data_IF_417038441516
#
_entry.id   IF_417038441516
#
_cell.length_a   1.000
_cell.length_b   1.000
_cell.length_c   1.000
_cell.angle_alpha   90.00
_cell.angle_beta   90.00
_cell.angle_gamma   90.00
#
_symmetry.space_group_name_H-M   'P 1'
#
loop_
_entity.id
_entity.type
_entity.pdbx_description
1 polymer ?
#
# COMPACT_ATOMS: atom_id res chain seq x y z
N UNK A 1 69.05 40.87 15.27
CA UNK A 1 68.16 41.26 16.63
C UNK A 1 67.47 42.37 16.63
N UNK A 2 67.50 43.23 15.70
CA UNK A 2 66.69 45.02 15.65
C UNK A 2 65.55 44.28 15.07
N UNK A 3 65.63 43.94 13.64
CA UNK A 3 64.74 43.23 13.09
C UNK A 3 63.11 42.95 13.41
N UNK A 4 63.53 41.86 14.59
CA UNK A 4 61.75 41.24 15.46
C UNK A 4 61.63 42.49 16.45
N UNK A 5 62.40 43.34 16.99
CA UNK A 5 61.82 44.36 17.53
C UNK A 5 61.01 45.48 16.67
N UNK A 6 61.54 45.88 15.99
CA UNK A 6 61.01 46.60 14.73
C UNK A 6 59.56 45.96 14.28
N UNK A 7 59.33 44.75 13.67
CA UNK A 7 58.63 43.90 13.69
C UNK A 7 56.97 44.20 14.88
N UNK A 8 57.90 44.24 16.38
CA UNK A 8 56.85 44.03 17.34
C UNK A 8 56.33 45.63 17.53
N UNK A 9 57.03 46.44 17.17
CA UNK A 9 56.33 47.69 18.01
C UNK A 9 55.51 48.00 16.61
N UNK A 10 55.45 48.06 15.39
CA UNK A 10 54.56 48.55 14.52
C UNK A 10 53.65 47.24 14.52
N UNK A 11 53.74 45.87 14.98
CA UNK A 11 52.25 45.09 14.97
C UNK A 11 51.80 45.73 16.46
N UNK A 12 52.26 46.41 17.58
CA UNK A 12 51.49 47.25 18.85
C UNK A 12 51.04 48.63 18.77
N UNK A 13 51.61 49.05 17.32
CA UNK A 13 51.12 50.51 16.43
C UNK A 13 49.59 50.40 16.15
N UNK A 14 49.59 49.18 15.32
CA UNK A 14 48.65 49.26 14.63
C UNK A 14 47.53 48.59 15.14
N UNK A 15 47.85 47.69 16.28
CA UNK A 15 46.79 46.78 17.57
C UNK A 15 46.09 47.92 18.17
N UNK A 16 46.72 49.47 18.30
CA UNK A 16 46.77 50.43 19.39
C UNK A 16 45.91 51.58 18.77
N UNK A 17 46.46 51.80 17.32
CA UNK A 17 45.42 52.69 16.46
C UNK A 17 44.15 52.43 15.71
N UNK A 18 43.33 52.43 16.26
CA UNK A 18 41.86 52.35 15.54
C UNK A 18 41.28 52.67 14.20
N UNK A 19 42.29 53.59 13.81
CA UNK A 19 42.67 54.27 12.33
C UNK A 19 42.94 53.23 11.40
N UNK A 20 44.30 52.55 12.14
CA UNK A 20 44.83 51.68 11.44
C UNK A 20 44.36 50.08 11.17
N UNK A 21 43.95 49.90 12.22
CA UNK A 21 42.89 48.50 13.04
C UNK A 21 42.26 48.10 12.12
N UNK A 22 41.08 48.79 11.67
CA UNK A 22 39.84 48.17 11.23
C UNK A 22 39.71 48.46 9.81
N UNK A 23 41.13 49.13 9.13
CA UNK A 23 40.94 48.63 7.18
C UNK A 23 41.69 47.61 6.86
N UNK A 24 42.86 46.88 8.39
CA UNK A 24 43.45 45.55 8.22
C UNK A 24 42.52 44.22 8.56
N UNK A 25 41.17 44.89 9.62
CA UNK A 25 40.45 43.96 9.88
C UNK A 25 39.29 43.90 8.58
N UNK A 26 39.35 45.02 7.92
CA UNK A 26 37.78 44.56 6.82
C UNK A 26 38.55 43.75 6.21
N UNK A 27 40.19 44.40 5.70
CA UNK A 27 40.68 43.69 4.06
C UNK A 27 40.91 41.64 4.72
N UNK A 28 41.44 41.78 6.02
CA UNK A 28 41.75 40.49 6.57
C UNK A 28 40.29 39.95 6.39
N UNK A 29 38.99 40.49 6.54
CA UNK A 29 37.64 39.30 6.67
C UNK A 29 37.38 39.16 5.04
N UNK A 30 37.76 39.90 3.98
CA UNK A 30 37.62 39.67 2.54
C UNK A 30 37.42 38.10 2.77
N UNK A 31 38.22 37.36 2.88
CA UNK A 31 39.48 36.19 2.61
C UNK A 31 38.22 35.48 3.60
N UNK A 32 37.81 35.69 5.19
CA UNK A 32 37.09 34.77 5.48
C UNK A 32 35.43 34.88 5.43
N UNK A 33 35.18 35.86 4.32
CA UNK A 33 33.94 36.06 4.14
C UNK A 33 33.82 35.38 2.71
N UNK A 34 34.75 34.71 1.73
CA UNK A 34 34.70 34.15 1.05
C UNK A 34 34.97 32.48 1.12
N UNK A 35 36.08 32.41 2.33
CA UNK A 35 36.24 30.85 2.60
C UNK A 35 34.80 30.52 3.31
N UNK A 36 34.54 31.21 4.00
CA UNK A 36 33.12 31.08 5.34
C UNK A 36 32.07 31.01 4.39
N UNK A 37 31.69 31.75 3.52
CA UNK A 37 30.35 31.58 2.01
C UNK A 37 30.70 30.14 1.39
N UNK A 38 32.18 29.69 0.62
CA UNK A 38 32.41 28.77 0.42
C UNK A 38 32.48 27.12 1.14
N UNK A 39 32.47 27.29 2.41
CA UNK A 39 32.44 26.46 3.53
C UNK A 39 30.81 26.32 3.51
N UNK A 40 30.24 26.83 4.18
CA UNK A 40 28.58 27.26 4.10
C UNK A 40 27.96 26.37 2.99
N UNK A 41 28.14 26.72 1.57
CA UNK A 41 27.86 25.95 0.36
C UNK A 41 28.02 24.61 -0.04
N UNK A 42 29.60 24.26 0.62
CA UNK A 42 30.01 23.20 0.15
C UNK A 42 29.85 22.20 1.87
N UNK A 43 29.50 22.56 2.69
CA UNK A 43 29.16 21.67 4.22
C UNK A 43 28.10 20.74 3.82
N UNK A 44 27.13 21.19 2.92
CA UNK A 44 26.37 19.96 2.54
C UNK A 44 25.54 20.45 1.56
N UNK A 45 26.00 20.01 0.35
CA UNK A 45 25.53 20.68 -1.03
C UNK A 45 23.87 19.54 -1.34
N UNK A 46 24.03 18.72 -0.52
CA UNK A 46 22.22 18.12 -0.69
C UNK A 46 21.36 18.40 0.15
N UNK A 47 21.43 19.44 1.27
CA UNK A 47 20.59 19.60 2.20
C UNK A 47 19.18 20.21 0.94
N UNK A 48 19.97 21.16 0.71
CA UNK A 48 18.27 21.35 -0.25
C UNK A 48 18.26 21.01 -1.43
N UNK A 49 18.06 19.56 -2.05
CA UNK A 49 17.37 18.59 -2.54
C UNK A 49 16.04 19.06 -2.99
N UNK A 50 15.22 18.85 -2.19
CA UNK A 50 13.85 19.10 -2.02
C UNK A 50 13.80 20.38 -3.06
N UNK A 51 14.65 20.78 -3.79
CA UNK A 51 14.26 22.17 -4.50
C UNK A 51 14.97 21.37 -5.60
N UNK A 52 15.15 20.55 -6.62
CA UNK A 52 15.85 20.14 -7.78
C UNK A 52 14.94 19.25 -8.37
N UNK A 53 14.39 20.16 -9.24
CA UNK A 53 13.20 19.79 -9.66
C UNK A 53 13.65 18.61 -10.78
N UNK A 54 12.76 17.19 -10.58
CA UNK A 54 12.46 15.95 -10.68
C UNK A 54 11.53 15.64 -11.80
N UNK A 55 11.27 15.48 -13.32
CA UNK A 55 10.65 15.13 -13.93
C UNK A 55 9.63 13.73 -13.95
N UNK A 56 8.44 13.58 -13.64
CA UNK A 56 7.86 12.40 -13.13
C UNK A 56 6.80 12.04 -14.76
N UNK A 57 6.88 11.32 -15.25
CA UNK A 57 6.40 10.87 -16.44
C UNK A 57 5.64 9.40 -16.37
N UNK A 58 4.13 9.26 -15.78
CA UNK A 58 3.78 8.10 -15.92
C UNK A 58 3.02 7.27 -17.26
N UNK A 59 3.47 6.48 -17.83
CA UNK A 59 3.19 5.88 -18.88
C UNK A 59 2.26 4.45 -18.80
N UNK A 60 2.75 4.52 -17.78
CA UNK A 60 1.79 2.85 -16.95
C UNK A 60 0.51 2.79 -17.48
N UNK A 61 -0.34 1.90 -17.93
CA UNK A 61 -1.28 1.59 -18.41
C UNK A 61 -1.71 0.38 -17.41
N UNK A 62 -1.25 0.58 -16.46
CA UNK A 62 -1.95 -0.74 -15.47
C UNK A 62 -2.32 -2.23 -16.06
N UNK A 63 -2.58 -2.97 -15.08
CA UNK A 63 -2.51 -4.49 -15.30
C UNK A 63 -3.82 -5.47 -14.66
N UNK A 64 -4.34 -6.16 -15.23
CA UNK A 64 -4.88 -6.82 -14.61
C UNK A 64 -4.49 -8.57 -13.45
N UNK A 65 -4.47 -8.74 -12.72
CA UNK A 65 -3.91 -9.59 -11.85
C UNK A 65 -5.23 -10.23 -11.03
N UNK A 66 -5.65 -11.59 -11.51
CA UNK A 66 -6.51 -12.25 -10.56
C UNK A 66 -8.16 -11.82 -10.73
N UNK A 67 -8.09 -10.77 -11.40
CA UNK A 67 -9.58 -10.08 -11.84
C UNK A 67 -9.92 -8.55 -11.04
N UNK A 68 -8.27 -8.53 -10.23
CA UNK A 68 -8.54 -7.15 -9.54
C UNK A 68 -7.20 -6.35 -11.11
N UNK A 69 -7.69 -4.93 -10.65
CA UNK A 69 -6.55 -3.81 -11.80
C UNK A 69 -5.53 -3.70 -10.12
N UNK A 70 -4.52 -3.53 -11.16
CA UNK A 70 -3.28 -3.67 -10.40
C UNK A 70 -2.70 -2.56 -11.53
N UNK A 71 -2.14 -1.08 -10.58
CA UNK A 71 -1.45 0.03 -10.63
C UNK A 71 -0.62 0.45 -10.56
N UNK A 72 0.40 -0.19 -10.36
CA UNK A 72 1.26 -0.18 -9.17
C UNK A 72 2.13 1.15 -9.92
N UNK A 73 2.14 1.63 -11.37
CA UNK A 73 2.93 3.23 -11.88
C UNK A 73 2.35 4.53 -10.67
N UNK A 74 0.53 4.10 -10.73
CA UNK A 74 0.31 5.01 -9.97
C UNK A 74 0.20 5.44 -8.64
N UNK A 75 0.51 3.85 -8.06
CA UNK A 75 0.73 4.18 -6.87
C UNK A 75 2.39 4.21 -6.51
N UNK A 76 3.27 4.20 -7.07
CA UNK A 76 4.52 4.63 -7.09
C UNK A 76 4.49 6.82 -7.59
N UNK A 77 3.63 7.12 -8.07
CA UNK A 77 3.32 8.50 -8.47
C UNK A 77 2.50 9.01 -7.65
N UNK A 78 1.28 8.62 -6.66
CA UNK A 78 1.06 9.12 -5.63
C UNK A 78 1.80 8.91 -4.61
N UNK A 79 2.42 7.99 -3.56
CA UNK A 79 3.50 7.94 -2.78
C UNK A 79 4.62 9.13 -2.98
N UNK A 80 5.53 9.22 -4.16
CA UNK A 80 5.95 10.58 -4.59
C UNK A 80 5.45 11.84 -4.23
N UNK A 81 4.67 11.88 -4.77
CA UNK A 81 3.92 12.92 -4.19
C UNK A 81 4.24 13.41 -2.98
N UNK A 82 3.53 12.67 -2.21
CA UNK A 82 3.76 12.87 -0.91
C UNK A 82 5.16 12.95 -0.10
N UNK A 83 6.40 12.64 -0.76
CA UNK A 83 7.57 12.26 -0.73
C UNK A 83 8.27 13.82 -1.28
N UNK A 84 9.13 14.65 0.42
CA UNK A 84 9.89 15.72 -0.02
C UNK A 84 11.04 16.25 -0.06
N UNK A 85 12.05 14.31 -0.46
CA UNK A 85 13.34 14.71 -0.93
C UNK A 85 13.78 15.43 -2.01
N UNK A 86 12.83 15.69 -2.72
CA UNK A 86 12.96 16.31 -4.33
C UNK A 86 11.50 16.75 -4.92
N UNK A 87 11.83 18.18 -5.73
CA UNK A 87 10.98 19.02 -6.05
C UNK A 87 10.46 17.95 -7.49
N UNK A 88 9.35 16.87 -7.09
CA UNK A 88 9.20 15.90 -8.04
C UNK A 88 7.60 16.92 -8.93
N UNK A 89 7.94 16.85 -10.02
CA UNK A 89 7.36 17.70 -11.14
C UNK A 89 6.65 16.40 -11.95
N UNK A 90 5.37 15.85 -11.69
CA UNK A 90 4.63 14.99 -12.69
C UNK A 90 4.08 15.95 -14.14
N UNK A 91 4.16 15.18 -15.22
CA UNK A 91 4.44 15.92 -16.51
C UNK A 91 3.93 14.84 -17.41
N UNK A 92 3.61 15.79 -18.60
CA UNK A 92 3.33 14.63 -19.61
C UNK A 92 4.71 14.09 -20.42
N UNK A 93 4.63 13.44 -21.27
CA UNK A 93 6.38 13.19 -21.68
C UNK A 93 6.91 14.32 -22.58
N UNK A 94 5.70 14.92 -23.14
CA UNK A 94 6.06 16.17 -24.22
C UNK A 94 6.39 17.59 -23.05
N UNK A 95 6.04 17.71 -22.07
CA UNK A 95 6.33 18.57 -21.36
C UNK A 95 7.84 18.23 -20.89
N UNK A 96 7.92 17.03 -20.02
CA UNK A 96 9.30 16.33 -19.52
C UNK A 96 10.43 16.79 -21.03
N UNK A 97 9.90 16.12 -21.99
CA UNK A 97 11.08 17.00 -22.89
C UNK A 97 11.23 17.91 -23.04
N UNK A 98 10.56 19.14 -23.00
CA UNK A 98 10.42 20.55 -23.45
C UNK A 98 11.21 20.85 -22.34
N UNK A 99 11.03 20.29 -20.96
CA UNK A 99 11.57 20.61 -19.80
C UNK A 99 13.05 20.62 -19.74
N UNK A 100 13.33 19.11 -19.91
CA UNK A 100 15.19 18.69 -20.23
C UNK A 100 15.47 19.38 -21.20
N UNK A 101 14.89 19.74 -22.06
CA UNK A 101 15.76 21.05 -23.51
C UNK A 101 16.20 22.13 -22.68
N UNK A 102 14.88 23.01 -21.91
CA UNK A 102 14.99 24.19 -21.10
C UNK A 102 15.79 24.30 -20.40
N UNK A 103 16.25 22.57 -20.14
CA UNK A 103 17.68 22.85 -18.65
C UNK A 103 16.63 22.91 -17.20
N UNK A 104 15.36 22.95 -17.46
CA UNK A 104 14.00 22.99 -16.06
C UNK A 104 14.37 22.38 -15.62
N UNK A 105 14.34 20.50 -15.90
CA UNK A 105 14.38 19.66 -15.44
C UNK A 105 15.87 19.17 -15.04
N UNK A 106 16.04 18.18 -14.26
CA UNK A 106 18.00 17.73 -13.90
C UNK A 106 17.42 16.20 -14.38
N UNK A 107 16.61 15.51 -13.93
CA UNK A 107 16.26 14.22 -14.31
C UNK A 107 15.01 14.09 -14.30
N UNK A 108 14.71 13.29 -15.32
CA UNK A 108 13.22 12.46 -15.65
C UNK A 108 13.28 11.15 -15.44
N UNK A 109 12.19 10.85 -14.55
CA UNK A 109 12.01 9.37 -13.96
C UNK A 109 10.55 8.88 -15.11
N UNK A 110 10.89 7.92 -16.11
CA UNK A 110 9.66 7.33 -16.82
C UNK A 110 9.51 5.87 -16.25
N UNK A 111 8.44 5.85 -16.21
CA UNK A 111 7.37 4.54 -15.72
C UNK A 111 6.63 3.90 -17.10
N UNK A 112 7.54 3.32 -17.25
CA UNK A 112 7.11 2.65 -19.09
C UNK A 112 5.59 1.84 -18.61
N UNK A 113 5.32 1.62 -20.00
CA UNK A 113 3.96 1.43 -20.07
C UNK A 113 3.40 -0.08 -19.71
N UNK A 114 4.42 -0.91 -19.89
CA UNK A 114 4.50 -2.26 -19.29
C UNK A 114 4.49 -2.37 -17.43
N UNK A 115 4.94 -1.44 -16.58
CA UNK A 115 5.67 -1.67 -15.63
C UNK A 115 4.31 -2.36 -14.80
N UNK A 116 3.00 -1.71 -14.77
CA UNK A 116 1.92 -2.55 -13.93
C UNK A 116 2.70 -4.02 -14.69
N UNK A 117 2.29 -4.30 -15.48
CA UNK A 117 2.10 -5.61 -16.46
C UNK A 117 3.59 -6.81 -16.24
N UNK A 118 4.03 -6.26 -16.00
CA UNK A 118 5.84 -6.67 -15.10
C UNK A 118 5.39 -7.27 -13.95
N UNK A 119 5.02 -6.29 -13.20
CA UNK A 119 4.67 -6.18 -11.84
C UNK A 119 3.49 -7.33 -11.39
N UNK A 120 2.88 -7.91 -12.29
CA UNK A 120 2.00 -8.86 -12.40
C UNK A 120 2.47 -10.36 -12.52
N UNK A 121 3.84 -10.69 -13.23
CA UNK A 121 4.43 -11.52 -13.30
C UNK A 121 5.75 -12.10 -12.44
N UNK A 122 5.82 -11.69 -12.08
CA UNK A 122 6.48 -11.86 -10.30
C UNK A 122 6.11 -13.59 -10.10
N UNK A 123 4.64 -13.69 -10.30
CA UNK A 123 4.43 -15.16 -9.34
C UNK A 123 4.22 -16.44 -10.43
N UNK A 124 5.29 -15.96 -11.82
CA UNK A 124 5.07 -16.71 -12.63
C UNK A 124 6.59 -17.23 -12.88
N UNK A 125 6.70 -18.44 -13.61
CA UNK A 125 7.75 -18.97 -14.07
C UNK A 125 9.05 -18.07 -14.43
N UNK A 126 8.66 -16.95 -15.32
CA UNK A 126 9.63 -16.10 -15.80
C UNK A 126 9.56 -14.69 -15.25
N UNK A 127 9.57 -14.08 -14.32
CA UNK A 127 9.24 -12.83 -13.92
C UNK A 127 10.52 -11.42 -14.55
N UNK A 128 9.25 -10.65 -15.11
CA UNK A 128 9.92 -9.77 -16.04
C UNK A 128 10.22 -8.50 -14.42
N UNK A 129 11.56 -8.00 -14.42
CA UNK A 129 12.21 -6.61 -13.63
C UNK A 129 11.12 -5.67 -13.97
N UNK A 130 11.44 -4.65 -12.87
CA UNK A 130 10.77 -3.81 -12.65
C UNK A 130 11.32 -2.18 -13.44
N UNK A 131 11.72 -2.29 -14.62
CA UNK A 131 12.59 -1.07 -14.78
C UNK A 131 12.01 0.24 -14.82
N UNK A 132 12.52 1.11 -14.15
CA UNK A 132 12.16 2.44 -14.24
C UNK A 132 13.48 2.90 -15.39
N UNK A 133 13.14 4.14 -15.94
CA UNK A 133 14.05 4.90 -16.95
C UNK A 133 14.49 6.51 -16.34
N UNK A 134 15.53 6.09 -15.62
CA UNK A 134 16.10 7.55 -15.45
C UNK A 134 16.91 7.89 -16.64
N UNK A 135 16.85 9.26 -17.00
CA UNK A 135 17.14 9.82 -17.88
C UNK A 135 18.02 11.51 -17.22
N UNK A 136 19.19 11.47 -16.91
CA UNK A 136 19.67 12.74 -16.00
C UNK A 136 20.12 13.80 -17.73
N UNK A 137 19.67 14.98 -17.06
CA UNK A 137 20.22 16.14 -17.76
C UNK A 137 21.66 16.57 -18.42
N UNK A 138 22.17 15.80 -19.02
CA UNK A 138 23.78 16.03 -19.72
C UNK A 138 23.59 16.71 -20.23
N UNK A 139 22.56 17.98 -20.41
CA UNK A 139 23.40 19.27 -21.18
C UNK A 139 23.72 20.43 -19.82
N UNK A 140 23.99 20.13 -18.41
CA UNK A 140 23.63 20.45 -16.92
C UNK A 140 25.40 20.35 -17.37
N UNK A 141 26.47 21.28 -16.81
CA UNK A 141 27.87 21.26 -17.29
C UNK A 141 28.63 20.18 -16.41
N UNK A 142 30.05 20.04 -16.69
CA UNK A 142 30.92 18.73 -16.12
C UNK A 142 30.66 18.93 -14.35
N UNK A 143 30.41 19.79 -14.08
CA UNK A 143 30.08 19.94 -12.18
C UNK A 143 29.38 19.43 -11.91
N UNK A 144 27.94 19.10 -13.03
CA UNK A 144 26.26 18.29 -12.96
C UNK A 144 26.41 16.85 -13.14
N UNK A 145 28.00 16.22 -13.81
CA UNK A 145 28.13 15.46 -14.08
C UNK A 145 28.77 14.80 -12.70
N UNK A 146 29.29 15.20 -12.01
CA UNK A 146 30.04 14.52 -10.73
C UNK A 146 29.60 14.72 -9.19
N UNK A 147 28.76 16.02 -8.87
CA UNK A 147 27.95 16.46 -7.91
C UNK A 147 26.38 15.33 -8.14
N UNK A 148 26.05 15.02 -9.72
CA UNK A 148 24.86 15.06 -10.35
C UNK A 148 24.82 13.28 -10.14
N UNK A 149 26.41 12.62 -9.83
CA UNK A 149 26.08 11.18 -10.04
C UNK A 149 25.52 10.72 -8.51
N UNK A 150 25.64 11.42 -7.77
CA UNK A 150 25.67 11.34 -6.12
C UNK A 150 23.44 11.47 -6.37
N UNK A 151 23.22 12.58 -6.64
CA UNK A 151 21.89 13.05 -6.74
C UNK A 151 20.99 12.23 -7.45
N UNK A 152 21.39 11.75 -8.62
CA UNK A 152 21.05 10.35 -9.56
C UNK A 152 20.86 9.01 -8.75
N UNK A 153 21.56 9.31 -7.98
CA UNK A 153 22.12 8.09 -6.96
C UNK A 153 21.12 7.88 -5.50
N UNK A 154 20.86 8.96 -5.23
CA UNK A 154 19.83 9.62 -4.28
C UNK A 154 18.34 9.68 -4.93
N UNK A 155 18.10 10.16 -6.12
CA UNK A 155 16.79 9.93 -6.63
C UNK A 155 16.63 8.39 -7.07
N UNK A 156 17.52 7.50 -7.28
CA UNK A 156 17.02 6.44 -7.47
C UNK A 156 16.63 5.41 -6.13
N UNK A 157 17.58 6.23 -5.80
CA UNK A 157 17.42 4.96 -3.86
C UNK A 157 15.91 5.57 -3.39
N UNK A 158 15.36 6.71 -3.26
CA UNK A 158 14.36 7.18 -2.93
C UNK A 158 13.77 6.76 -3.53
N UNK A 159 12.75 6.70 -5.39
CA UNK A 159 12.31 5.80 -5.91
C UNK A 159 12.27 5.05 -5.97
N UNK A 160 13.46 4.36 -5.38
CA UNK A 160 13.35 2.46 -5.41
C UNK A 160 12.62 2.33 -3.96
N UNK A 161 12.69 3.05 -2.83
CA UNK A 161 12.67 3.28 -1.62
C UNK A 161 10.83 2.66 -1.17
N UNK A 162 10.33 4.32 -1.87
CA UNK A 162 8.78 4.71 -2.07
C UNK A 162 8.33 3.34 -3.38
N UNK A 163 8.78 2.80 -4.29
CA UNK A 163 8.53 1.76 -4.89
C UNK A 163 8.55 0.15 -4.01
N UNK A 164 9.58 0.39 -3.29
CA UNK A 164 9.39 -0.80 -2.23
C UNK A 164 7.94 -0.67 -1.08
N UNK A 165 8.35 0.58 -0.57
CA UNK A 165 6.73 1.17 0.43
C UNK A 165 5.90 1.08 -0.52
N UNK A 166 5.45 0.91 -1.42
CA UNK A 166 3.96 0.58 -2.43
C UNK A 166 4.30 -0.54 -2.53
N UNK A 167 5.16 -1.90 -2.76
CA UNK A 167 4.82 -3.00 -2.88
C UNK A 167 4.33 -3.57 -1.19
N UNK A 168 4.89 -2.96 -0.28
CA UNK A 168 4.67 -3.39 0.67
C UNK A 168 3.29 -2.79 1.76
N UNK A 169 2.71 -2.11 1.02
CA UNK A 169 1.25 -1.43 0.81
C UNK A 169 0.24 -2.26 0.66
N UNK A 170 0.48 -2.50 -0.77
CA UNK A 170 -0.48 -3.02 -1.42
C UNK A 170 -0.53 -4.88 -0.99
N UNK A 171 0.79 -5.46 -0.63
CA UNK A 171 0.46 -6.80 -0.02
C UNK A 171 -0.05 -6.70 1.24
N UNK A 172 0.46 -5.91 2.21
CA UNK A 172 -0.16 -5.90 3.56
C UNK A 172 -2.34 -5.64 3.16
N UNK A 173 -2.56 -4.57 2.30
CA UNK A 173 -3.55 -4.75 1.80
C UNK A 173 -4.52 -5.97 1.62
N UNK A 174 -3.94 -7.41 0.46
CA UNK A 174 -3.79 -8.18 -0.27
C UNK A 174 -4.33 -9.07 1.32
N UNK A 175 -3.01 -8.83 2.37
CA UNK A 175 -3.01 -10.34 3.40
C UNK A 175 -4.29 -9.76 3.87
N UNK A 176 -5.08 -8.25 4.51
CA UNK A 176 -6.09 -7.85 5.59
C UNK A 176 -7.25 -8.79 4.37
N UNK A 177 -7.33 -8.19 2.85
CA UNK A 177 -8.55 -9.20 2.13
C UNK A 177 -8.61 -10.57 2.24
N UNK A 178 -7.16 -11.56 2.25
CA UNK A 178 -7.30 -12.41 3.17
C UNK A 178 -7.78 -13.33 3.87
N UNK A 179 -7.29 -12.34 4.89
CA UNK A 179 -8.10 -12.72 6.30
C UNK A 179 -9.36 -12.26 6.41
N UNK A 180 -9.97 -10.96 6.03
CA UNK A 180 -11.45 -11.13 5.70
C UNK A 180 -12.27 -12.25 5.50
N UNK A 181 -11.28 -12.49 3.91
CA UNK A 181 -12.69 -13.55 3.68
C UNK A 181 -12.17 -15.40 4.15
N UNK A 182 -11.05 -15.15 4.78
CA UNK A 182 -10.82 -16.64 6.07
C UNK A 182 -11.96 -16.16 7.35
N UNK A 183 -12.40 -15.22 7.95
CA UNK A 183 -13.73 -14.37 8.48
C UNK A 183 -14.54 -14.79 8.03
N UNK A 184 -14.75 -14.30 6.98
CA UNK A 184 -16.18 -14.50 6.11
C UNK A 184 -16.19 -16.44 5.99
N UNK A 185 -15.28 -17.24 5.61
CA UNK A 185 -15.36 -18.46 5.86
C UNK A 185 -15.52 -19.50 7.21
N UNK A 186 -14.84 -18.66 7.77
CA UNK A 186 -15.41 -19.13 9.20
C UNK A 186 -16.71 -19.12 9.77
N UNK A 187 -17.09 -17.35 9.54
CA UNK A 187 -19.10 -17.14 9.84
C UNK A 187 -19.69 -18.38 8.95
N UNK A 188 -19.23 -18.48 7.84
CA UNK A 188 -20.13 -19.27 7.06
C UNK A 188 -20.17 -21.15 7.75
N UNK A 189 -18.87 -21.28 7.88
CA UNK A 189 -19.16 -22.59 8.19
C UNK A 189 -19.87 -22.76 10.25
N UNK A 190 -19.74 -21.87 10.69
CA UNK A 190 -20.44 -21.81 12.15
C UNK A 190 -22.38 -21.74 11.42
N UNK A 191 -22.97 -20.99 10.72
CA UNK A 191 -23.74 -21.44 10.07
C UNK A 191 -24.09 -22.57 9.18
N UNK A 192 -23.34 -23.11 9.09
CA UNK A 192 -23.37 -24.60 8.23
C UNK A 192 -23.92 -25.54 9.50
N UNK A 193 -22.71 -25.45 10.71
CA UNK A 193 -22.97 -25.78 11.20
C UNK A 193 -24.00 -26.03 12.40
N UNK A 194 -24.53 -24.60 12.25
CA UNK A 194 -26.01 -24.18 13.73
C UNK A 194 -27.25 -25.12 12.34
N UNK A 195 -27.25 -24.93 11.16
CA UNK A 195 -28.06 -25.51 10.66
C UNK A 195 -27.91 -26.81 9.72
N UNK A 196 -26.79 -27.37 10.62
CA UNK A 196 -26.63 -29.00 10.27
C UNK A 196 -27.10 -29.27 11.41
N UNK A 197 -27.38 -28.71 12.87
CA UNK A 197 -28.57 -28.77 13.94
C UNK A 197 -29.49 -28.77 14.17
N UNK A 198 -29.89 -27.93 13.66
CA UNK A 198 -31.30 -27.90 13.62
C UNK A 198 -32.02 -28.37 12.57
N UNK A 199 -31.21 -29.35 11.22
CA UNK A 199 -31.85 -30.22 10.73
C UNK A 199 -31.71 -31.62 11.39
N UNK A 200 -30.76 -31.86 11.93
CA UNK A 200 -30.68 -33.05 12.77
C UNK A 200 -32.20 -33.17 14.09
N UNK A 201 -32.38 -32.02 14.55
CA UNK A 201 -33.41 -31.76 15.68
C UNK A 201 -34.81 -31.91 15.15
N UNK A 202 -34.98 -30.90 13.76
CA UNK A 202 -35.97 -31.38 13.26
C UNK A 202 -36.68 -32.97 12.68
N UNK A 203 -35.29 -33.36 12.38
CA UNK A 203 -35.87 -34.87 11.78
C UNK A 203 -35.77 -35.52 12.82
N UNK A 204 -35.35 -35.58 14.05
CA UNK A 204 -35.72 -36.42 15.27
C UNK A 204 -37.32 -36.09 15.52
N UNK A 205 -37.32 -34.75 15.73
CA UNK A 205 -39.41 -34.37 15.70
C UNK A 205 -39.90 -35.32 14.56
N UNK A 206 -39.72 -35.43 14.02
CA UNK A 206 -40.47 -35.90 12.33
C UNK A 206 -40.65 -37.36 13.01
N UNK A 207 -39.21 -38.00 13.96
CA UNK A 207 -39.14 -39.26 13.88
C UNK A 207 -40.01 -39.85 14.84
N UNK A 208 -39.99 -38.91 15.70
CA UNK A 208 -40.87 -38.85 17.19
C UNK A 208 -42.75 -38.97 16.71
N UNK A 209 -42.64 -37.84 16.01
CA UNK A 209 -44.31 -37.79 15.51
C UNK A 209 -44.81 -39.04 14.66
N UNK A 210 -43.90 -39.75 14.27
CA UNK A 210 -44.09 -40.58 13.45
C UNK A 210 -43.91 -42.02 14.88
N UNK A 211 -43.69 -42.24 15.15
CA UNK A 211 -44.01 -43.05 16.44
C UNK A 211 -45.10 -43.04 16.86
N UNK A 212 -45.32 -41.29 17.26
CA UNK A 212 -46.60 -41.02 18.00
C UNK A 212 -47.85 -41.50 17.31
N UNK A 213 -47.81 -41.25 15.96
CA UNK A 213 -48.92 -41.87 14.98
C UNK A 213 -48.91 -43.05 14.61
N UNK A 214 -47.85 -43.60 14.48
CA UNK A 214 -47.94 -45.36 14.21
C UNK A 214 -48.78 -45.97 15.97
N UNK A 215 -47.85 -45.33 17.22
CA UNK A 215 -49.07 -45.55 18.64
C UNK A 215 -50.37 -45.47 18.61
N UNK A 216 -50.74 -44.60 18.09
CA UNK A 216 -52.45 -43.95 17.67
C UNK A 216 -52.72 -44.63 16.84
N UNK A 217 -52.41 -44.88 15.85
CA UNK A 217 -53.29 -46.18 14.59
C UNK A 217 -53.28 -47.75 15.21
N UNK A 218 -52.89 -48.00 16.38
CA UNK A 218 -52.55 -49.34 17.14
C UNK A 218 -54.39 -49.04 18.00
N UNK A 219 -54.08 -47.62 19.14
CA UNK A 219 -55.22 -47.67 19.78
C UNK A 219 -56.38 -47.46 18.62
N UNK A 220 -56.48 -46.82 17.22
CA UNK A 220 -57.56 -46.17 16.33
C UNK A 220 -58.13 -47.53 16.17
N UNK A 221 -57.21 -48.58 15.67
CA UNK A 221 -57.67 -49.98 15.46
C UNK A 221 -57.98 -50.86 16.41
N UNK A 222 -57.70 -50.70 17.68
CA UNK A 222 -58.50 -51.38 18.89
C UNK A 222 -60.02 -50.73 18.88
N UNK A 223 -60.01 -48.95 18.93
CA UNK A 223 -61.50 -48.88 19.39
C UNK A 223 -62.22 -49.16 18.31
N UNK A 224 -61.96 -49.23 16.73
CA UNK A 224 -62.47 -49.49 15.91
C UNK A 224 -63.39 -51.05 15.69
N UNK A 225 -61.85 -51.90 16.65
CA UNK A 225 -62.63 -53.30 16.63
C UNK A 225 -63.28 -53.30 17.74
N UNK A 226 -63.71 -52.77 18.67
CA UNK A 226 -64.45 -52.33 20.01
C UNK A 226 -65.70 -51.93 19.27
N UNK A 227 -65.74 -50.90 18.18
CA UNK A 227 -67.15 -50.08 18.01
C UNK A 227 -67.74 -51.34 17.32
N UNK A 228 -67.00 -52.35 16.45
CA UNK A 228 -67.84 -53.43 15.64
C UNK A 228 -68.67 -54.05 16.60
N UNK A 229 -67.47 -54.69 17.71
CA UNK A 229 -68.18 -55.60 18.62
C UNK A 229 -69.52 -55.01 19.51
N UNK A 230 -69.63 -53.99 19.64
CA UNK A 230 -70.43 -52.86 20.38
C UNK A 230 -71.79 -53.28 18.94
N UNK A 231 -71.55 -53.13 18.09
CA UNK A 231 -72.57 -52.64 16.99
C UNK A 231 -73.19 -53.89 16.74
N UNK A 232 -72.10 -54.73 16.83
CA UNK A 232 -72.95 -56.15 16.88
C UNK A 232 -73.92 -56.86 18.10
N UNK A 233 -73.30 -56.53 19.14
CA UNK A 233 -73.68 -56.83 20.00
C UNK A 233 -75.76 -56.05 20.31
N UNK A 234 -75.65 -54.35 19.84
CA UNK A 234 -76.89 -53.58 19.71
C UNK A 234 -77.33 -54.79 18.59
N UNK A 235 -77.13 -55.01 17.43
CA UNK A 235 -77.97 -56.02 16.22
C UNK A 235 -78.56 -57.03 16.64
N UNK A 236 -77.46 -57.78 17.41
CA UNK A 236 -77.99 -59.10 18.15
C UNK A 236 -79.15 -58.67 19.17
N UNK A 237 -78.90 -57.93 20.62
CA UNK A 237 -80.55 -57.23 21.32
C UNK A 237 -81.54 -57.12 20.42
N UNK A 238 -81.15 -55.95 19.14
CA UNK A 238 -82.38 -55.87 18.01
C UNK A 238 -83.20 -56.92 17.63
N UNK A 239 -83.04 -57.92 16.97
CA UNK A 239 -83.01 -59.32 16.84
C UNK A 239 -83.93 -59.97 17.84
N UNK A 240 -83.22 -60.05 18.79
CA UNK A 240 -83.55 -60.69 20.00
C UNK A 240 -84.75 -60.09 20.29
N UNK A 241 -85.33 -59.03 21.01
CA UNK A 241 -86.52 -57.88 20.86
C UNK A 241 -87.50 -59.02 19.87
N UNK A 242 -87.00 -58.35 18.95
CA UNK A 242 -88.01 -58.53 16.96
C UNK A 242 -88.70 -59.89 17.45
N UNK A 243 -87.84 -60.90 17.70
CA UNK A 243 -88.62 -62.44 17.82
C UNK A 243 -89.05 -62.60 19.16
N UNK A 244 -89.35 -61.58 20.16
CA UNK A 244 -90.02 -61.63 21.48
C UNK A 244 -91.14 -61.06 21.19
N UNK A 245 -91.61 -59.84 20.22
CA UNK A 245 -92.65 -58.96 19.93
C UNK A 245 -93.15 -59.50 18.98
#
# INVERSE_FOLDING_TARGET
>A
MKWNQLLRKEFTEIIKSKKILIPIIAVLFVPILYAGMFLWAFWDPYKQLDDLPVAVVNLDKGAVFDGKPIEVGKGLVDNLKDNTSFKWEFVSEKEAKKGMEGRKYYMLVRIPDDFSSNATTLLKDDPKPLNLEYIPNESLNFLSSQIGGTAIEKIKGEVSSTLTKTYAEKMFDSIQDVSKGLADGAEGANKLHDGSSELHDGSSKVTDGLHTLQGKSGEIQTGVGKLVDGSGKVTAGLNTLNSKT
#
